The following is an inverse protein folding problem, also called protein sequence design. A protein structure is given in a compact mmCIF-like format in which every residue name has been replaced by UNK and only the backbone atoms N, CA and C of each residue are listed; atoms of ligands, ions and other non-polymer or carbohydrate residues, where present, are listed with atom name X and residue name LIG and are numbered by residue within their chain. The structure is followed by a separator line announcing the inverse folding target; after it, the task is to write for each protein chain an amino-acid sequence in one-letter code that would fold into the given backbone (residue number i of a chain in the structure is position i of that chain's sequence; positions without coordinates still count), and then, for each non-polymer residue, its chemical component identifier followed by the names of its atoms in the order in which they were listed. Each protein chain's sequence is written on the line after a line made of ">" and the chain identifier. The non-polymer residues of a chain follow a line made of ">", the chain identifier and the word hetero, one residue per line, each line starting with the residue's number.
data_IF_807813303404
#
_entry.id   IF_807813303404
#
_cell.length_a   1.000
_cell.length_b   1.000
_cell.length_c   1.000
_cell.angle_alpha   90.00
_cell.angle_beta   90.00
_cell.angle_gamma   90.00
#
_symmetry.space_group_name_H-M   'P 1'
#
loop_
_entity.id
_entity.type
_entity.pdbx_description
1 polymer ?
#
# COMPACT_ATOMS: atom_id res chain seq x y z
N UNK A 1 23.23 10.79 8.57
CA UNK A 1 23.69 9.46 8.90
C UNK A 1 22.24 8.40 9.06
N UNK A 2 22.63 7.32 8.33
CA UNK A 2 21.46 6.39 8.14
C UNK A 2 21.10 5.77 9.64
N UNK A 3 21.73 5.50 10.45
CA UNK A 3 22.07 4.93 12.00
C UNK A 3 21.13 5.93 13.30
N UNK A 4 20.93 6.80 12.71
CA UNK A 4 20.46 8.06 13.79
C UNK A 4 19.47 7.19 14.64
N UNK A 5 18.11 7.27 13.71
CA UNK A 5 17.14 6.64 13.75
C UNK A 5 17.13 5.21 14.37
N UNK A 6 18.01 4.64 14.44
CA UNK A 6 18.44 3.05 14.75
C UNK A 6 18.69 3.53 15.98
N UNK A 7 19.75 4.20 16.17
CA UNK A 7 20.65 4.83 17.65
C UNK A 7 18.89 5.21 18.44
N UNK A 8 18.40 6.01 17.94
CA UNK A 8 17.25 6.74 18.98
C UNK A 8 16.04 5.53 19.38
N UNK A 9 15.69 4.41 18.15
CA UNK A 9 14.87 3.21 18.55
C UNK A 9 15.51 2.47 19.87
N UNK A 10 17.12 2.34 19.62
CA UNK A 10 17.77 1.34 20.65
C UNK A 10 17.92 1.61 22.08
N UNK A 11 18.69 3.01 21.94
CA UNK A 11 18.97 3.36 23.46
C UNK A 11 18.71 4.99 23.56
N UNK A 12 17.24 5.57 22.95
CA UNK A 12 16.75 6.41 23.40
C UNK A 12 15.67 6.28 24.84
N UNK A 13 15.97 7.42 25.76
CA UNK A 13 15.12 7.11 26.87
C UNK A 13 13.59 7.56 26.54
N UNK A 14 12.60 7.85 27.22
CA UNK A 14 10.83 7.89 26.77
C UNK A 14 11.14 9.27 26.84
N UNK A 15 12.09 10.55 27.02
CA UNK A 15 11.77 11.50 26.43
C UNK A 15 12.21 11.94 25.02
N UNK A 16 12.95 11.13 25.07
CA UNK A 16 13.76 11.45 23.31
C UNK A 16 13.13 10.67 22.53
N UNK A 17 12.48 9.75 22.62
CA UNK A 17 11.51 8.85 21.63
C UNK A 17 10.48 9.82 21.54
N UNK A 18 9.65 10.39 22.82
CA UNK A 18 8.42 11.56 22.58
C UNK A 18 8.61 12.72 22.06
N UNK A 19 9.80 13.07 21.97
CA UNK A 19 10.31 14.56 21.36
C UNK A 19 9.95 14.60 19.78
N UNK A 20 8.80 15.31 19.82
CA UNK A 20 8.48 15.84 18.22
C UNK A 20 9.10 16.96 18.08
N UNK A 21 9.91 16.11 16.81
CA UNK A 21 10.78 16.85 15.62
C UNK A 21 10.48 18.22 15.55
N UNK A 22 11.02 19.42 16.18
CA UNK A 22 10.75 21.10 15.60
C UNK A 22 11.10 21.01 13.83
N UNK A 23 11.84 20.37 13.39
CA UNK A 23 11.61 20.31 11.47
C UNK A 23 10.13 19.39 10.63
N UNK A 24 10.03 18.22 11.72
CA UNK A 24 8.85 17.65 11.03
C UNK A 24 7.80 18.58 11.66
N UNK A 25 7.13 18.74 12.67
CA UNK A 25 6.31 19.82 13.15
C UNK A 25 6.44 21.45 12.53
N UNK A 26 7.37 21.88 11.87
CA UNK A 26 7.90 22.98 11.03
C UNK A 26 6.99 22.46 9.40
N UNK A 27 7.80 21.86 8.62
CA UNK A 27 7.10 21.14 7.42
C UNK A 27 5.64 20.62 7.87
N UNK A 28 5.43 20.19 8.60
CA UNK A 28 3.41 19.83 9.07
C UNK A 28 2.56 21.21 8.99
N UNK A 29 3.19 21.52 10.07
CA UNK A 29 2.47 23.01 10.07
C UNK A 29 2.69 24.11 8.70
N UNK A 30 3.55 24.27 8.06
CA UNK A 30 3.79 25.58 7.73
C UNK A 30 4.15 25.34 5.62
N UNK A 31 4.98 24.40 5.37
CA UNK A 31 5.22 23.85 4.55
C UNK A 31 3.78 24.09 3.32
N UNK A 32 4.02 24.30 2.36
CA UNK A 32 2.84 24.31 1.01
C UNK A 32 2.85 22.40 -0.02
N UNK A 33 4.24 22.03 0.26
CA UNK A 33 4.22 21.02 -0.43
C UNK A 33 5.27 20.20 -0.15
N UNK A 34 5.61 18.96 0.06
CA UNK A 34 6.48 18.06 0.67
C UNK A 34 6.83 17.07 -0.47
N UNK A 35 7.92 16.78 -1.21
CA UNK A 35 8.62 15.83 -1.59
C UNK A 35 9.50 15.02 -0.74
N UNK A 36 8.78 13.24 -0.60
CA UNK A 36 9.82 12.56 0.38
C UNK A 36 10.61 11.47 -0.43
N UNK A 37 11.59 11.36 -0.63
CA UNK A 37 12.26 10.32 -1.69
C UNK A 37 12.94 9.45 -0.66
N UNK A 38 12.85 8.02 -0.25
CA UNK A 38 13.37 7.31 -0.13
C UNK A 38 14.55 6.80 -0.82
N UNK A 39 15.57 6.30 0.33
CA UNK A 39 16.55 6.31 0.06
C UNK A 39 17.75 5.72 0.69
N UNK A 40 16.66 4.18 1.56
CA UNK A 40 17.43 3.84 2.37
C UNK A 40 18.63 3.02 1.75
N UNK A 41 19.87 2.86 2.25
CA UNK A 41 21.13 1.95 1.91
C UNK A 41 20.78 0.40 2.78
N UNK A 42 20.04 0.25 3.57
CA UNK A 42 19.55 -1.03 4.43
C UNK A 42 18.61 -0.44 4.84
N UNK A 43 17.65 -1.30 4.07
CA UNK A 43 15.83 -1.95 4.43
C UNK A 43 15.91 -2.47 6.30
N UNK A 44 16.95 -3.04 6.30
CA UNK A 44 16.85 -4.35 7.56
C UNK A 44 17.61 -3.61 8.92
N UNK A 45 17.75 -1.96 8.44
CA UNK A 45 18.36 -1.47 10.10
C UNK A 45 17.90 -1.43 11.28
N UNK A 46 16.38 -1.33 10.97
CA UNK A 46 15.46 -1.91 12.25
C UNK A 46 14.97 -2.80 12.71
N UNK A 47 15.82 -4.38 12.37
CA UNK A 47 15.30 -5.59 12.45
C UNK A 47 15.42 -6.21 13.73
N UNK A 48 16.51 -5.33 14.62
CA UNK A 48 16.59 -5.77 15.97
C UNK A 48 16.18 -5.01 16.96
N UNK A 49 15.25 -3.55 16.74
CA UNK A 49 14.80 -2.97 17.61
C UNK A 49 13.49 -3.09 17.84
N UNK A 50 13.01 -2.80 19.21
CA UNK A 50 11.79 -3.87 20.16
C UNK A 50 10.76 -3.05 19.21
N UNK A 51 9.44 -3.95 18.97
CA UNK A 51 8.42 -3.10 18.09
C UNK A 51 7.77 -2.26 19.11
N UNK A 52 7.85 -2.10 20.95
CA UNK A 52 7.40 -1.59 21.67
C UNK A 52 8.04 0.03 21.26
N UNK A 53 9.28 -0.02 21.24
CA UNK A 53 9.91 1.45 21.01
C UNK A 53 9.66 2.25 19.49
N UNK A 54 9.62 1.60 18.34
CA UNK A 54 8.38 2.02 16.67
C UNK A 54 7.24 2.43 17.19
N UNK A 55 6.47 1.86 17.96
CA UNK A 55 5.21 1.97 17.91
C UNK A 55 4.93 3.32 19.04
N UNK A 56 6.05 3.09 20.05
CA UNK A 56 6.23 4.50 20.81
C UNK A 56 6.34 6.08 20.00
N UNK A 57 7.50 6.04 19.57
CA UNK A 57 7.87 6.86 18.32
C UNK A 57 6.93 7.59 17.55
N UNK A 58 5.92 5.88 16.69
CA UNK A 58 5.08 6.49 15.82
C UNK A 58 3.71 7.22 16.64
N UNK A 59 3.42 7.13 17.82
CA UNK A 59 2.34 7.50 18.55
C UNK A 59 3.15 9.15 18.83
N UNK A 60 4.23 9.34 19.26
CA UNK A 60 4.40 10.30 19.88
C UNK A 60 4.28 11.75 18.79
N UNK A 61 4.57 11.07 17.07
CA UNK A 61 4.44 11.98 16.52
C UNK A 61 3.13 11.95 15.40
N UNK A 62 2.53 11.24 16.27
CA UNK A 62 0.64 11.20 15.10
C UNK A 62 0.28 12.42 15.25
N UNK A 63 0.38 13.63 16.22
CA UNK A 63 -0.16 14.81 16.00
C UNK A 63 0.60 15.13 14.73
N UNK A 64 1.70 15.04 14.41
CA UNK A 64 2.65 16.00 13.54
C UNK A 64 1.45 15.47 11.54
N UNK A 65 1.67 14.34 12.48
CA UNK A 65 0.99 13.62 11.05
C UNK A 65 -0.65 13.68 10.96
N UNK A 66 -1.53 14.15 12.08
CA UNK A 66 -2.88 14.59 11.69
C UNK A 66 -2.69 15.92 11.72
N UNK A 67 -1.52 16.79 11.60
CA UNK A 67 -2.09 18.47 11.17
C UNK A 67 -1.27 18.11 9.25
N UNK A 68 -0.86 17.25 9.33
CA UNK A 68 -0.46 16.82 7.49
C UNK A 68 -1.58 16.84 7.04
N UNK A 69 -2.65 15.68 7.71
CA UNK A 69 -3.53 15.45 6.85
C UNK A 69 -4.81 16.36 6.49
N UNK A 70 -4.89 17.22 8.14
CA UNK A 70 -6.43 17.65 8.06
C UNK A 70 -5.61 19.08 6.85
N UNK A 71 -4.41 19.32 6.43
CA UNK A 71 -4.04 20.82 5.61
C UNK A 71 -4.17 20.19 4.27
N UNK A 72 -3.70 18.59 4.01
CA UNK A 72 -4.28 17.61 2.77
C UNK A 72 -5.39 17.28 2.37
N UNK A 73 -6.77 17.77 3.25
CA UNK A 73 -7.51 17.42 3.42
C UNK A 73 -8.49 19.02 2.74
N UNK A 74 -7.76 19.58 3.65
CA UNK A 74 -7.96 21.14 3.04
C UNK A 74 -7.51 21.93 2.00
N UNK A 75 -6.74 21.09 0.89
CA UNK A 75 -5.96 21.29 0.01
C UNK A 75 -5.13 22.40 -0.06
N UNK A 76 -4.33 22.38 0.85
CA UNK A 76 -3.64 23.52 1.74
C UNK A 76 -1.94 22.92 1.96
N UNK A 77 -2.30 21.77 1.67
CA UNK A 77 -1.07 21.08 2.01
C UNK A 77 -1.07 19.79 0.58
N UNK A 78 0.42 19.95 -0.10
CA UNK A 78 0.59 18.63 -1.49
C UNK A 78 1.30 17.91 -1.15
N UNK A 79 1.80 17.04 -1.12
CA UNK A 79 3.05 15.56 -0.65
C UNK A 79 2.70 14.82 -1.99
N UNK A 80 3.83 14.42 -2.74
CA UNK A 80 4.59 12.91 -3.30
C UNK A 80 5.50 12.31 -2.52
N UNK A 81 5.33 11.25 -2.45
CA UNK A 81 6.27 10.12 -2.08
C UNK A 81 6.83 8.92 -3.53
N UNK A 82 8.21 8.68 -3.71
CA UNK A 82 8.98 8.45 -4.67
C UNK A 82 9.97 7.58 -3.75
N UNK A 83 10.74 7.01 -4.42
CA UNK A 83 12.22 6.06 -4.39
C UNK A 83 13.27 5.95 -5.23
N UNK A 84 14.37 6.58 -4.83
CA UNK A 84 15.64 6.71 -5.36
C UNK A 84 16.23 5.10 -4.78
N UNK A 85 16.54 4.57 -6.61
CA UNK A 85 17.63 3.12 -6.35
C UNK A 85 18.62 3.38 -4.98
N UNK A 86 18.74 2.54 -4.67
CA UNK A 86 20.11 1.73 -3.47
C UNK A 86 20.31 0.53 -3.86
N UNK A 87 21.59 0.43 -3.71
CA UNK A 87 22.26 -1.46 -2.80
C UNK A 87 21.48 -1.65 -2.40
N UNK A 88 20.78 -0.73 -1.16
CA UNK A 88 19.74 -1.93 0.00
C UNK A 88 18.35 -2.13 -0.61
N UNK A 89 18.07 -1.36 -1.44
CA UNK A 89 16.57 -2.21 -2.13
C UNK A 89 16.94 -3.04 -3.41
N UNK A 90 17.56 -2.95 -4.10
CA UNK A 90 18.76 -3.59 -5.51
C UNK A 90 18.82 -4.98 -4.88
N UNK A 91 19.28 -4.96 -3.12
CA UNK A 91 19.56 -6.34 -2.63
C UNK A 91 18.26 -6.88 -2.24
N UNK A 92 17.00 -6.19 -1.71
CA UNK A 92 15.56 -6.75 -0.98
C UNK A 92 15.03 -6.90 -2.25
N UNK A 93 14.78 -6.64 -3.74
CA UNK A 93 14.74 -7.01 -4.85
C UNK A 93 15.58 -8.02 -5.47
N UNK A 94 16.32 -8.49 -4.83
CA UNK A 94 17.08 -9.94 -5.52
C UNK A 94 17.83 -9.19 -6.83
N UNK A 95 18.08 -7.73 -6.87
CA UNK A 95 18.60 -7.45 -8.15
C UNK A 95 19.97 -6.50 -8.36
N UNK A 96 20.68 -6.51 -9.24
CA UNK A 96 22.01 -5.20 -9.23
C UNK A 96 21.62 -4.16 -9.27
N UNK A 97 22.09 -3.44 -8.39
CA UNK A 97 21.95 -1.82 -8.47
C UNK A 97 21.57 -1.20 -9.98
N UNK A 98 22.45 -1.71 -10.84
CA UNK A 98 21.85 -1.12 -11.99
C UNK A 98 20.84 -1.32 -12.71
N UNK A 99 20.15 -3.06 -12.69
CA UNK A 99 19.17 -3.65 -13.36
C UNK A 99 17.94 -2.94 -12.57
N UNK A 100 18.03 -2.42 -10.99
CA UNK A 100 17.08 -2.21 -9.97
C UNK A 100 17.10 -1.05 -10.88
N UNK A 101 17.81 0.24 -10.60
CA UNK A 101 17.64 1.40 -11.64
C UNK A 101 17.16 1.44 -13.12
N UNK A 102 16.92 0.83 -13.55
CA UNK A 102 16.38 0.59 -14.85
C UNK A 102 15.03 0.16 -14.31
N UNK A 103 15.01 -0.67 -13.83
CA UNK A 103 13.87 -1.14 -13.34
C UNK A 103 12.89 0.02 -12.83
N UNK A 104 13.12 0.97 -11.57
CA UNK A 104 12.70 1.96 -11.32
C UNK A 104 12.37 3.01 -12.21
N UNK A 105 13.56 3.62 -13.26
CA UNK A 105 13.12 4.42 -14.64
C UNK A 105 12.09 3.66 -15.35
N UNK A 106 11.82 2.91 -15.43
CA UNK A 106 10.94 2.27 -16.01
C UNK A 106 9.58 2.21 -15.94
N UNK A 107 9.75 1.77 -14.83
CA UNK A 107 8.05 2.10 -14.23
C UNK A 107 8.14 2.96 -13.67
N UNK A 108 8.42 3.99 -13.45
CA UNK A 108 8.33 5.84 -13.74
C UNK A 108 7.59 6.24 -14.92
N UNK A 109 7.98 5.72 -16.50
CA UNK A 109 8.01 6.37 -17.40
C UNK A 109 9.03 7.24 -17.96
N UNK A 110 10.42 7.13 -17.15
CA UNK A 110 11.16 7.75 -17.31
C UNK A 110 12.11 7.69 -18.60
N UNK A 111 11.85 6.76 -19.52
CA UNK A 111 12.93 6.00 -20.10
C UNK A 111 11.64 6.26 -21.89
N UNK A 112 10.53 6.90 -21.19
CA UNK A 112 9.68 7.16 -22.28
C UNK A 112 9.89 8.39 -23.06
N UNK A 113 9.78 8.92 -24.16
CA UNK A 113 10.30 10.28 -25.12
C UNK A 113 9.34 11.23 -24.55
N UNK A 114 7.76 11.32 -24.17
CA UNK A 114 7.15 11.85 -23.38
C UNK A 114 6.50 11.18 -22.23
N UNK A 115 7.56 11.19 -21.06
CA UNK A 115 6.78 10.60 -19.19
C UNK A 115 5.92 11.55 -19.25
N UNK A 116 5.26 12.61 -19.32
CA UNK A 116 4.29 12.97 -18.93
C UNK A 116 3.01 12.97 -19.78
N UNK A 117 3.00 12.38 -21.08
CA UNK A 117 2.29 12.01 -21.80
C UNK A 117 2.05 10.79 -22.04
N UNK A 118 2.48 10.26 -21.03
CA UNK A 118 2.26 8.90 -20.73
C UNK A 118 2.10 8.68 -19.42
N UNK A 119 1.89 9.46 -18.28
CA UNK A 119 1.72 9.62 -17.14
C UNK A 119 -0.11 9.98 -17.70
N UNK A 120 -0.30 10.92 -18.32
CA UNK A 120 -1.51 11.22 -18.17
C UNK A 120 -2.63 10.21 -19.35
N UNK A 121 -1.77 9.36 -20.28
CA UNK A 121 -2.35 7.96 -20.70
C UNK A 121 -2.86 7.19 -19.66
N UNK A 122 -1.93 6.93 -18.94
CA UNK A 122 -2.56 5.77 -18.11
C UNK A 122 -3.22 6.83 -16.77
N UNK A 123 -3.35 8.19 -16.89
CA UNK A 123 -4.67 8.70 -15.66
C UNK A 123 -6.02 8.31 -16.65
N UNK A 124 -5.98 8.94 -17.66
CA UNK A 124 -7.19 8.81 -18.96
C UNK A 124 -7.73 7.17 -18.73
N UNK A 125 -6.98 6.35 -18.90
CA UNK A 125 -7.22 5.13 -18.90
C UNK A 125 -8.14 4.79 -17.29
N UNK A 126 -7.08 4.95 -16.49
CA UNK A 126 -7.74 4.59 -15.44
C UNK A 126 -9.07 5.36 -14.69
N UNK A 127 -8.83 6.59 -15.23
CA UNK A 127 -10.26 7.43 -15.02
C UNK A 127 -11.34 6.51 -15.35
N UNK A 128 -11.37 6.11 -17.11
CA UNK A 128 -12.59 5.48 -17.54
C UNK A 128 -13.05 4.28 -16.53
N UNK A 129 -12.19 3.46 -15.53
CA UNK A 129 -12.68 1.95 -15.00
C UNK A 129 -12.90 3.01 -13.87
N UNK A 130 -12.49 3.54 -13.09
CA UNK A 130 -13.18 4.16 -11.95
C UNK A 130 -14.63 5.13 -11.75
N UNK A 131 -14.53 5.81 -13.39
CA UNK A 131 -15.68 6.02 -13.67
C UNK A 131 -17.17 4.95 -13.94
N UNK A 132 -16.57 3.96 -14.63
CA UNK A 132 -17.01 2.43 -14.73
C UNK A 132 -17.60 2.23 -13.10
N UNK A 133 -16.95 2.04 -12.67
CA UNK A 133 -17.26 1.51 -10.97
C UNK A 133 -18.18 2.27 -10.14
N UNK A 134 -18.74 3.56 -10.62
CA UNK A 134 -19.71 4.48 -9.72
C UNK A 134 -20.76 4.17 -10.12
N UNK A 135 -21.53 3.94 -8.80
CA UNK A 135 -22.72 2.75 -8.29
C UNK A 135 -22.61 1.60 -8.64
N UNK A 136 -21.61 0.65 -8.60
CA UNK A 136 -21.49 -0.63 -8.46
C UNK A 136 -21.51 -1.12 -7.38
N UNK A 137 -21.91 -2.46 -6.35
CA UNK A 137 -21.74 -2.56 -5.31
C UNK A 137 -21.09 -3.70 -4.70
N UNK A 138 -20.93 -4.84 -5.73
CA UNK A 138 -20.59 -6.03 -5.19
C UNK A 138 -19.12 -6.74 -6.20
N UNK A 139 -18.41 -6.60 -5.48
CA UNK A 139 -17.14 -7.47 -6.17
C UNK A 139 -16.84 -8.59 -5.74
N UNK A 140 -16.57 -9.53 -6.97
CA UNK A 140 -15.86 -11.23 -6.49
C UNK A 140 -14.99 -11.32 -7.00
N UNK A 141 -14.07 -11.65 -6.48
CA UNK A 141 -12.32 -12.15 -7.03
C UNK A 141 -11.91 -13.41 -6.65
N UNK A 142 -11.87 -13.85 -7.75
CA UNK A 142 -11.79 -15.12 -8.06
C UNK A 142 -9.82 -15.80 -8.46
N UNK A 143 -9.41 -17.11 -8.02
CA UNK A 143 -8.06 -17.51 -8.36
C UNK A 143 -7.61 -18.59 -7.36
N UNK A 144 -6.48 -18.84 -7.91
CA UNK A 144 -6.03 -19.94 -6.99
C UNK A 144 -6.12 -19.56 -5.49
N UNK A 145 -6.94 -20.36 -4.91
CA UNK A 145 -6.83 -20.53 -3.08
C UNK A 145 -7.82 -18.85 -2.77
N UNK A 146 -8.34 -18.37 -3.88
CA UNK A 146 -8.86 -17.38 -3.65
C UNK A 146 -10.59 -17.45 -4.15
N UNK A 147 -11.84 -16.85 -3.43
CA UNK A 147 -13.04 -16.99 -3.92
C UNK A 147 -13.31 -15.75 -2.98
N UNK A 148 -13.18 -15.12 -2.84
CA UNK A 148 -13.49 -13.18 -1.63
C UNK A 148 -14.36 -12.27 -2.30
N UNK A 149 -15.94 -12.46 -1.76
CA UNK A 149 -16.60 -11.28 -1.98
C UNK A 149 -16.73 -10.05 -1.13
N UNK A 150 -16.81 -8.84 -1.68
CA UNK A 150 -16.82 -7.41 -0.77
C UNK A 150 -17.79 -6.58 -1.49
N UNK A 151 -17.77 -5.63 -0.42
CA UNK A 151 -19.21 -4.43 -1.05
C UNK A 151 -18.63 -3.33 -1.43
N UNK A 152 -18.55 -2.68 -2.50
CA UNK A 152 -18.12 -1.24 -2.56
C UNK A 152 -18.97 -0.33 -2.58
N UNK A 153 -20.34 -0.45 -2.45
CA UNK A 153 -21.43 0.04 -2.73
C UNK A 153 -21.57 1.59 -1.40
N UNK A 154 -21.84 2.75 -2.40
CA UNK A 154 -21.77 3.99 -1.89
C UNK A 154 -20.39 4.62 -1.60
N UNK A 155 -19.31 3.60 -2.14
CA UNK A 155 -17.83 3.99 -1.62
C UNK A 155 -17.22 5.49 -2.93
N UNK A 156 -16.26 5.51 -2.78
CA UNK A 156 -15.42 6.15 -4.13
C UNK A 156 -13.87 5.51 -4.62
N UNK A 157 -13.89 5.29 -5.47
CA UNK A 157 -12.80 5.21 -5.97
C UNK A 157 -11.77 6.41 -6.77
N UNK A 158 -10.45 6.11 -6.12
CA UNK A 158 -9.54 7.42 -6.53
C UNK A 158 -8.62 6.78 -7.48
N UNK A 159 -8.38 7.39 -8.17
CA UNK A 159 -7.40 7.15 -9.29
C UNK A 159 -5.60 7.81 -8.79
N UNK A 160 -5.38 6.76 -8.50
CA UNK A 160 -3.58 7.31 -8.18
C UNK A 160 -2.81 7.42 -9.42
N UNK A 161 -2.46 8.31 -9.81
CA UNK A 161 -1.70 8.53 -11.14
C UNK A 161 -0.71 9.30 -11.20
N UNK A 162 0.21 9.31 -10.25
CA UNK A 162 1.35 9.66 -10.23
C UNK A 162 1.73 10.89 -9.53
N UNK A 163 0.59 11.93 -8.69
CA UNK A 163 0.67 12.98 -7.89
C UNK A 163 1.01 13.22 -7.12
N UNK A 164 0.98 11.66 -5.86
CA UNK A 164 0.93 11.07 -4.63
C UNK A 164 2.07 10.15 -4.50
N UNK A 165 1.62 8.91 -4.56
CA UNK A 165 3.18 8.06 -5.12
C UNK A 165 3.31 7.98 -6.30
N UNK A 166 4.56 7.93 -6.52
CA UNK A 166 5.35 7.97 -7.52
C UNK A 166 6.13 6.67 -7.93
N UNK A 167 6.35 5.57 -8.68
CA UNK A 167 5.61 5.61 -9.86
C UNK A 167 3.91 5.26 -9.05
N UNK A 168 2.81 5.67 -9.55
CA UNK A 168 1.83 5.22 -9.37
C UNK A 168 1.41 3.93 -10.40
N UNK A 169 -0.03 3.87 -10.27
CA UNK A 169 -0.51 2.73 -11.51
C UNK A 169 -1.79 1.74 -11.19
N UNK A 170 -2.70 2.44 -9.66
CA UNK A 170 -3.55 1.80 -9.43
C UNK A 170 -4.82 2.93 -9.11
N UNK A 171 -6.09 2.12 -8.65
CA UNK A 171 -7.53 2.53 -8.58
C UNK A 171 -7.47 1.69 -6.98
N UNK A 172 -8.51 2.79 -6.45
CA UNK A 172 -8.91 2.61 -4.99
C UNK A 172 -9.95 2.72 -4.48
N UNK A 173 -10.38 1.83 -3.60
CA UNK A 173 -11.48 2.74 -2.50
C UNK A 173 -11.16 1.94 -1.04
N UNK A 174 -12.12 2.06 -0.10
CA UNK A 174 -12.48 1.39 1.01
C UNK A 174 -13.21 0.61 0.54
N UNK A 175 -13.34 -0.83 0.84
CA UNK A 175 -14.42 -1.64 1.49
C UNK A 175 -15.55 -1.44 2.23
N UNK A 176 -16.78 -1.89 2.31
CA UNK A 176 -17.97 -1.65 3.28
C UNK A 176 -16.89 -2.58 4.41
N UNK A 177 -16.90 -2.27 5.54
CA UNK A 177 -16.25 -2.69 6.53
C UNK A 177 -16.81 -4.17 7.40
N UNK A 178 -18.44 -4.59 6.85
CA UNK A 178 -18.54 -5.92 7.41
C UNK A 178 -18.65 -6.64 6.08
N UNK A 179 -18.25 -6.78 4.87
CA UNK A 179 -18.81 -7.19 3.83
C UNK A 179 -17.72 -8.35 3.69
N UNK A 180 -16.71 -7.98 3.68
CA UNK A 180 -16.01 -9.29 2.97
C UNK A 180 -16.15 -10.49 3.55
N UNK A 181 -16.63 -11.71 2.73
CA UNK A 181 -16.52 -13.10 3.53
C UNK A 181 -15.96 -13.66 2.00
N UNK A 182 -15.34 -14.86 2.41
CA UNK A 182 -14.78 -15.95 1.59
C UNK A 182 -12.99 -16.02 2.38
N UNK A 183 -12.42 -16.43 1.16
CA UNK A 183 -10.86 -16.55 1.34
C UNK A 183 -10.18 -15.54 -0.06
N UNK A 184 -9.06 -15.27 0.61
CA UNK A 184 -8.04 -14.65 -0.34
C UNK A 184 -6.47 -14.95 -0.29
N UNK A 185 -6.15 -15.50 -1.21
CA UNK A 185 -4.39 -16.02 -1.05
C UNK A 185 -3.42 -14.79 -1.90
N UNK A 186 -2.58 -14.41 -0.73
CA UNK A 186 -1.63 -13.41 -1.51
C UNK A 186 -0.18 -14.34 -1.82
N UNK A 187 0.19 -14.33 -2.56
CA UNK A 187 1.14 -15.14 -3.18
C UNK A 187 2.67 -14.06 -3.57
N UNK A 188 1.88 -12.96 -3.65
CA UNK A 188 3.20 -11.84 -3.87
C UNK A 188 3.89 -11.31 -2.23
N UNK A 189 5.42 -11.76 -1.88
CA UNK A 189 5.82 -11.05 -0.61
C UNK A 189 5.80 -10.04 0.01
N UNK A 190 4.81 -9.67 0.73
CA UNK A 190 4.57 -8.63 1.72
C UNK A 190 5.59 -8.05 2.64
N UNK A 191 6.16 -6.94 2.52
CA UNK A 191 7.09 -6.39 3.20
C UNK A 191 6.33 -4.92 4.17
N UNK A 192 6.45 -5.31 5.30
CA UNK A 192 6.06 -4.61 6.60
C UNK A 192 6.76 -4.24 7.41
N UNK A 193 7.47 -2.91 7.71
CA UNK A 193 8.60 -2.69 9.15
C UNK A 193 10.21 -3.75 8.65
N UNK A 194 10.53 -3.54 7.51
CA UNK A 194 11.43 -4.31 7.11
C UNK A 194 11.28 -5.73 7.77
N UNK A 195 10.07 -6.41 8.01
CA UNK A 195 9.95 -7.89 7.63
C UNK A 195 8.96 -8.27 6.30
N UNK A 196 9.34 -9.47 6.04
CA UNK A 196 8.85 -10.24 5.52
C UNK A 196 7.83 -11.14 5.14
N UNK A 197 6.78 -11.17 4.97
CA UNK A 197 5.43 -12.53 4.91
C UNK A 197 5.89 -13.51 3.45
N UNK A 198 5.28 -14.19 3.36
CA UNK A 198 4.95 -14.72 2.59
C UNK A 198 4.11 -15.64 2.14
N UNK A 199 3.02 -16.53 1.58
CA UNK A 199 2.08 -17.09 1.12
C UNK A 199 0.70 -17.02 1.86
N UNK A 200 0.53 -15.52 2.18
CA UNK A 200 -0.30 -15.04 2.91
C UNK A 200 -1.54 -16.17 2.78
N UNK A 201 -2.67 -16.22 3.63
CA UNK A 201 -3.97 -17.02 3.09
C UNK A 201 -4.98 -16.35 4.55
N UNK A 202 -5.63 -15.83 4.03
CA UNK A 202 -7.03 -15.27 5.35
C UNK A 202 -8.32 -15.99 4.68
N UNK A 203 -9.08 -15.77 5.55
CA UNK A 203 -10.46 -16.30 5.87
C UNK A 203 -11.10 -15.13 6.26
N UNK A 204 -12.44 -14.52 5.71
CA UNK A 204 -12.98 -13.58 6.31
C UNK A 204 -14.41 -13.97 6.32
N UNK A 205 -14.73 -13.51 7.73
CA UNK A 205 -16.63 -13.82 7.70
C UNK A 205 -16.96 -12.46 8.72
N UNK A 206 -17.54 -11.66 7.57
CA UNK A 206 -18.92 -10.54 8.17
C UNK A 206 -17.46 -9.19 8.55
N UNK A 207 -17.12 -9.26 7.56
CA UNK A 207 -15.98 -8.50 6.81
C UNK A 207 -14.37 -8.93 7.92
N UNK A 208 -14.47 -9.38 8.65
CA UNK A 208 -13.38 -9.85 9.59
C UNK A 208 -12.28 -10.89 9.35
N UNK A 209 -11.10 -10.78 9.83
CA UNK A 209 -10.34 -11.98 9.66
C UNK A 209 -10.62 -12.87 10.46
N UNK A 210 -11.42 -14.44 10.92
CA UNK A 210 -11.44 -15.15 11.33
C UNK A 210 -10.59 -16.50 11.33
N UNK A 211 -9.74 -16.79 10.03
CA UNK A 211 -7.97 -17.32 10.27
C UNK A 211 -7.39 -16.90 9.31
N UNK A 212 -6.12 -16.95 9.53
CA UNK A 212 -4.90 -16.68 9.25
C UNK A 212 -3.46 -16.96 9.03
N UNK A 213 -3.27 -17.43 7.60
CA UNK A 213 -1.93 -18.62 7.91
C UNK A 213 -1.00 -17.53 6.43
N UNK A 214 0.47 -18.08 6.87
CA UNK A 214 1.61 -17.49 6.46
C UNK A 214 2.68 -18.73 6.13
N UNK A 215 3.26 -19.13 5.25
CA UNK A 215 4.11 -19.91 4.64
C UNK A 215 5.33 -19.46 5.66
N UNK A 216 6.05 -18.15 5.08
CA UNK A 216 6.57 -17.71 6.30
C UNK A 216 6.45 -16.00 6.85
N UNK A 217 6.38 -16.13 8.10
CA UNK A 217 6.73 -15.01 8.76
C UNK A 217 4.78 -14.75 9.54
N UNK A 218 4.58 -16.32 9.93
CA UNK A 218 3.29 -16.52 10.50
C UNK A 218 2.84 -15.74 12.16
N UNK A 219 3.81 -15.63 12.82
CA UNK A 219 4.16 -15.28 14.41
C UNK A 219 4.27 -13.60 13.78
N UNK A 220 4.52 -12.91 12.67
CA UNK A 220 4.57 -12.14 12.90
C UNK A 220 2.99 -11.19 12.12
N UNK A 221 2.80 -12.01 11.14
CA UNK A 221 1.26 -11.57 10.73
C UNK A 221 0.04 -11.92 11.94
N UNK A 222 0.27 -12.72 13.02
CA UNK A 222 -0.25 -13.04 14.26
C UNK A 222 -0.46 -11.50 14.93
N UNK A 223 0.59 -11.26 14.88
CA UNK A 223 1.02 -9.86 16.00
C UNK A 223 -0.02 -8.55 15.27
N UNK A 224 0.60 -8.46 14.43
CA UNK A 224 0.08 -7.51 13.29
C UNK A 224 -1.52 -7.17 13.55
N UNK A 225 -1.86 -8.77 13.15
CA UNK A 225 -3.67 -8.77 13.12
C UNK A 225 -4.30 -8.41 14.90
N UNK A 226 -3.06 -8.29 15.54
CA UNK A 226 -3.48 -8.13 16.81
C UNK A 226 -3.75 -6.66 17.29
N UNK A 227 -2.45 -5.69 16.52
CA UNK A 227 -1.85 -4.63 17.46
C UNK A 227 -3.55 -3.45 17.75
N UNK A 228 -4.53 -3.79 16.90
CA UNK A 228 -5.58 -3.10 17.39
C UNK A 228 -6.81 -3.82 16.81
N UNK A 229 -7.94 -3.20 17.64
CA UNK A 229 -9.71 -3.76 16.96
C UNK A 229 -9.56 -3.70 15.31
N UNK A 230 -8.95 -2.69 14.95
CA UNK A 230 -9.66 -2.63 12.81
C UNK A 230 -8.49 -3.14 12.37
N UNK A 231 -7.37 -4.07 12.81
CA UNK A 231 -6.48 -4.78 12.26
C UNK A 231 -6.75 -5.88 11.42
N UNK A 232 -7.79 -6.41 11.68
CA UNK A 232 -8.50 -7.66 11.08
C UNK A 232 -9.68 -7.17 10.26
N UNK A 233 -10.00 -6.00 9.89
CA UNK A 233 -10.52 -5.11 8.42
C UNK A 233 -9.83 -4.88 7.53
N UNK A 234 -10.58 -5.07 6.46
CA UNK A 234 -10.12 -4.40 5.10
C UNK A 234 -10.13 -2.99 5.44
N UNK A 235 -9.09 -2.33 5.04
CA UNK A 235 -8.87 -0.51 4.95
C UNK A 235 -8.65 -0.26 3.45
N UNK A 236 -8.87 -1.31 2.56
CA UNK A 236 -8.33 -0.61 0.99
C UNK A 236 -8.82 -1.91 -0.12
N UNK A 237 -9.28 -1.86 -1.05
CA UNK A 237 -9.44 -3.02 -2.11
C UNK A 237 -8.87 -1.90 -3.09
N UNK A 238 -7.88 -2.16 -4.46
CA UNK A 238 -7.56 -1.93 -5.67
C UNK A 238 -6.91 -2.53 -6.27
N UNK A 239 -6.59 -2.24 -7.38
CA UNK A 239 -6.18 -2.76 -8.93
C UNK A 239 -5.01 -2.22 -9.31
N UNK A 240 -3.95 -2.68 -9.56
CA UNK A 240 -3.26 -2.13 -10.37
C UNK A 240 -2.80 -2.16 -11.50
N UNK A 241 -2.31 -1.22 -12.19
CA UNK A 241 -2.85 -0.92 -13.73
C UNK A 241 -1.52 -0.36 -14.20
N UNK A 242 -0.15 -0.43 -13.28
CA UNK A 242 0.87 -0.07 -13.93
C UNK A 242 1.37 -1.37 -14.83
N UNK A 243 1.53 -1.20 -15.75
CA UNK A 243 1.99 -2.59 -16.82
C UNK A 243 3.50 -2.73 -17.08
N UNK A 244 4.32 -1.85 -16.82
CA UNK A 244 5.80 -1.44 -16.73
C UNK A 244 5.85 -2.61 -15.10
N UNK A 245 5.40 -2.54 -14.33
CA UNK A 245 5.50 -3.07 -13.08
C UNK A 245 5.40 -4.88 -13.44
N UNK A 246 5.98 -5.84 -13.68
CA UNK A 246 5.72 -6.77 -14.41
C UNK A 246 6.43 -7.88 -12.93
N UNK A 247 7.25 -7.73 -12.07
CA UNK A 247 7.66 -8.88 -11.28
C UNK A 247 8.00 -7.75 -9.98
N UNK A 248 7.46 -8.53 -8.35
CA UNK A 248 7.86 -8.67 -7.23
C UNK A 248 9.64 -7.70 -7.27
N UNK A 249 9.71 -6.70 -6.35
CA UNK A 249 10.68 -5.78 -5.87
C UNK A 249 10.55 -5.83 -4.23
N UNK A 250 9.65 -6.69 -3.73
CA UNK A 250 9.81 -6.60 -2.12
C UNK A 250 9.12 -5.58 -1.50
N UNK A 251 8.77 -4.37 -2.31
CA UNK A 251 8.74 -2.99 -1.90
C UNK A 251 7.32 -2.96 -2.87
N UNK A 252 6.22 -2.46 -1.49
CA UNK A 252 4.73 -2.20 -1.37
C UNK A 252 4.55 -0.88 -2.56
N UNK A 253 5.43 -0.25 -2.78
CA UNK A 253 5.00 1.23 -3.70
C UNK A 253 5.26 0.68 -4.77
N UNK A 254 6.04 -0.37 -4.98
CA UNK A 254 6.22 -0.74 -7.01
C UNK A 254 5.17 -1.99 -7.34
N UNK A 255 5.07 -3.01 -5.97
CA UNK A 255 4.03 -4.34 -5.78
C UNK A 255 3.10 -3.99 -5.95
N UNK A 256 2.23 -2.78 -5.48
CA UNK A 256 1.02 -2.81 -5.04
C UNK A 256 0.30 -1.93 -6.48
N UNK A 257 1.62 -1.55 -7.57
CA UNK A 257 1.06 -0.78 -8.98
C UNK A 257 1.38 -1.81 -10.14
N UNK A 258 1.66 -3.77 -9.68
CA UNK A 258 1.33 -4.01 -10.68
C UNK A 258 0.46 -4.03 -11.25
N UNK A 259 0.31 -4.71 -12.88
CA UNK A 259 -0.91 -4.63 -13.55
C UNK A 259 -0.96 -5.80 -13.93
N UNK A 260 -2.44 -5.90 -13.32
CA UNK A 260 -3.43 -7.02 -13.31
C UNK A 260 -3.33 -7.94 -12.48
N UNK A 261 -3.10 -7.05 -11.39
CA UNK A 261 -3.39 -7.98 -9.74
C UNK A 261 -4.39 -6.74 -8.96
N UNK A 262 -4.98 -7.68 -7.87
CA UNK A 262 -5.40 -6.73 -7.05
C UNK A 262 -4.46 -6.84 -5.69
N UNK A 263 -4.82 -5.38 -4.70
CA UNK A 263 -4.35 -5.07 -3.61
C UNK A 263 -5.48 -5.08 -2.48
N UNK A 264 -4.90 -5.44 -1.35
CA UNK A 264 -6.16 -5.49 -0.16
C UNK A 264 -5.22 -5.17 0.99
N UNK A 265 -5.33 -3.91 1.94
CA UNK A 265 -5.14 -3.51 2.91
C UNK A 265 -6.17 -3.68 4.01
N UNK A 266 -4.99 -4.68 4.81
CA UNK A 266 -5.84 -4.79 6.46
C UNK A 266 -5.58 -3.43 7.40
N UNK A 267 -6.24 -3.00 7.82
CA UNK A 267 -6.44 -1.62 9.03
C UNK A 267 -7.04 -0.90 8.30
N UNK A 268 -6.68 0.63 8.89
CA UNK A 268 -7.39 1.81 9.00
C UNK A 268 -7.72 1.97 7.09
N UNK A 269 -8.77 2.61 6.52
CA UNK A 269 -9.14 2.90 5.58
C UNK A 269 -9.08 4.40 5.10
N UNK A 270 -8.91 5.04 3.78
CA UNK A 270 -8.22 6.44 3.23
C UNK A 270 -9.74 6.97 3.69
N UNK A 271 -9.94 7.98 4.79
CA UNK A 271 -11.45 8.74 4.48
C UNK A 271 -12.11 9.31 3.72
N UNK A 272 -11.14 9.78 3.05
CA UNK A 272 -11.42 10.30 1.18
C UNK A 272 -12.54 8.72 0.14
N UNK A 273 -12.16 7.71 0.76
CA UNK A 273 -12.90 6.60 -0.21
C UNK A 273 -14.50 6.75 0.50
N UNK A 274 -14.70 6.83 1.12
CA UNK A 274 -16.02 7.04 2.17
C UNK A 274 -15.83 6.06 3.42
N UNK A 275 -13.95 5.22 3.06
CA UNK A 275 -13.95 4.09 4.57
C UNK A 275 -14.17 4.72 6.03
N UNK A 276 -14.18 3.55 7.02
CA UNK A 276 -14.35 4.00 8.01
C UNK A 276 -13.83 3.26 8.79
N UNK A 277 -12.84 1.87 8.66
CA UNK A 277 -11.56 1.38 9.41
C UNK A 277 -11.21 1.96 10.00
N UNK A 278 -10.67 1.73 10.97
CA UNK A 278 -9.69 2.74 12.27
C UNK A 278 -8.94 1.79 12.72
N UNK A 279 -7.49 2.07 12.15
CA UNK A 279 -5.87 0.88 13.12
C UNK A 279 -4.82 2.03 12.88
N UNK A 280 -4.31 1.41 13.57
CA UNK A 280 -2.59 1.94 13.26
C UNK A 280 -1.76 1.00 12.36
N UNK A 281 -2.70 -0.08 12.05
CA UNK A 281 -2.14 -0.58 10.77
C UNK A 281 -2.72 -0.14 9.31
N UNK A 282 -1.69 -0.24 8.53
CA UNK A 282 -2.40 0.12 7.16
C UNK A 282 -1.47 -1.06 5.83
N UNK A 283 -1.67 -2.30 5.81
CA UNK A 283 -1.14 -2.96 5.21
C UNK A 283 -1.31 -3.67 3.78
N UNK A 284 -0.92 -3.51 3.12
CA UNK A 284 -1.23 -3.66 1.47
C UNK A 284 -0.55 -5.14 1.24
N UNK A 285 -1.45 -6.39 0.79
CA UNK A 285 -0.78 -7.67 0.45
C UNK A 285 -1.27 -7.73 -1.38
N UNK A 286 -0.85 -8.05 -2.10
CA UNK A 286 -0.77 -8.29 -3.29
C UNK A 286 -1.38 -9.28 -3.72
N UNK A 287 -2.73 -9.56 -4.17
CA UNK A 287 -2.79 -11.25 -4.79
C UNK A 287 -2.77 -11.00 -6.67
N UNK A 288 -1.93 -11.83 -7.44
CA UNK A 288 -1.75 -12.06 -8.57
C UNK A 288 -2.72 -12.55 -9.22
N UNK A 289 -3.80 -12.41 -10.25
CA UNK A 289 -5.02 -12.88 -10.99
C UNK A 289 -4.09 -13.07 -12.55
N UNK A 290 -2.84 -12.84 -12.73
CA UNK A 290 -2.28 -12.53 -14.17
C UNK A 290 -2.63 -14.07 -14.92
N UNK A 291 -2.40 -15.24 -14.44
CA UNK A 291 -2.09 -16.56 -14.87
C UNK A 291 -4.08 -17.05 -14.48
N UNK A 292 -4.87 -16.95 -13.63
CA UNK A 292 -5.93 -17.89 -13.79
C UNK A 292 -7.28 -16.67 -13.24
N UNK A 293 -6.75 -15.41 -12.92
CA UNK A 293 -7.63 -14.77 -11.86
C UNK A 293 -8.85 -14.45 -12.59
N UNK A 294 -10.14 -14.31 -12.19
CA UNK A 294 -11.08 -13.46 -12.58
C UNK A 294 -11.69 -12.52 -11.54
N UNK A 295 -12.13 -11.06 -11.88
CA UNK A 295 -12.78 -10.58 -10.94
C UNK A 295 -14.00 -10.07 -11.35
N UNK A 296 -15.25 -10.41 -10.73
CA UNK A 296 -16.81 -9.83 -11.28
C UNK A 296 -17.21 -8.56 -10.64
N UNK A 297 -17.82 -7.61 -11.09
CA UNK A 297 -18.07 -6.58 -10.11
C UNK A 297 -19.97 -6.32 -10.84
N UNK A 298 -20.70 -6.43 -10.16
CA UNK A 298 -21.87 -6.79 -9.60
C UNK A 298 -22.48 -8.20 -11.29
N UNK A 299 -21.71 -9.27 -10.83
CA UNK A 299 -22.04 -10.07 -12.03
C UNK A 299 -21.28 -10.06 -13.36
N UNK A 300 -21.12 -8.88 -13.69
CA UNK A 300 -20.42 -8.47 -14.76
C UNK A 300 -18.76 -8.50 -14.26
N UNK A 301 -18.48 -9.40 -15.51
CA UNK A 301 -16.73 -10.06 -15.91
C UNK A 301 -15.92 -8.74 -16.06
N UNK A 302 -15.38 -8.14 -15.23
CA UNK A 302 -14.43 -6.99 -15.17
C UNK A 302 -13.04 -6.87 -15.74
N UNK A 303 -12.17 -8.13 -15.06
CA UNK A 303 -11.07 -8.93 -14.84
C UNK A 303 -10.91 -9.95 -15.30
N UNK A 304 -9.93 -10.48 -16.47
CA UNK A 304 -9.61 -12.22 -16.67
C UNK A 304 -8.22 -12.17 -16.84
N UNK A 305 -7.74 -13.12 -16.38
CA UNK A 305 -6.08 -13.04 -16.50
C UNK A 305 -5.34 -12.24 -16.42
N UNK A 306 -5.75 -10.93 -15.62
CA UNK A 306 -4.91 -9.88 -15.32
C UNK A 306 -5.21 -8.86 -16.01
N UNK A 307 -6.19 -9.28 -17.04
CA UNK A 307 -6.49 -8.33 -18.16
C UNK A 307 -8.10 -7.72 -17.82
N UNK A 308 -7.93 -6.32 -17.94
CA UNK A 308 -9.30 -5.85 -17.29
C UNK A 308 -10.28 -5.48 -18.96
N UNK A 309 -11.49 -6.31 -18.82
CA UNK A 309 -12.49 -6.71 -20.15
C UNK A 309 -13.61 -5.90 -20.63
N UNK A 310 -14.02 -4.52 -19.85
CA UNK A 310 -14.96 -3.65 -20.05
C UNK A 310 -14.38 -2.30 -20.68
#
# INVERSE_FOLDING_TARGET
>A
LESLEEILLREGNEQQLTKKSPVLTAVAAYCDARLFIASRSNTKALSGVKPEQVSRRRSALRDISEVARKREQAGTFRWSSTLYPTSGYAQDAEMSLHDFEEFVFDVCFLNDPDPIARWNELSAQQQRLVDWLVGKKEVRIQGDGTDLTLSIENRTFINSNGKRNFPSGEFFTGPVEDSANGVIQFDIPASYDGRTIEGVRLVFREGKVVEASARQGQAYLEHMLEIDAGARYLGEFAFGNNARVDRSTKNVLFDEKMGGTVHLALGASYPETGGVNQSALHWDMVCDLRQKGEVRVDDVLFLKEGKIVV
#
